data_IF_842251206379
#
_entry.id   IF_842251206379
#
_cell.length_a   1.000
_cell.length_b   1.000
_cell.length_c   1.000
_cell.angle_alpha   90.00
_cell.angle_beta   90.00
_cell.angle_gamma   90.00
#
_symmetry.space_group_name_H-M   'P 1'
#
loop_
_entity.id
_entity.type
_entity.pdbx_description
1 polymer ?
#
# COMPACT_ATOMS: atom_id res chain seq x y z
N UNK A 1 2.42 38.17 13.97
CA UNK A 1 1.25 38.41 13.01
C UNK A 1 0.17 38.63 13.53
N UNK A 2 -0.51 39.67 13.65
CA UNK A 2 -1.80 39.87 14.43
C UNK A 2 -3.01 39.30 13.61
N UNK A 3 -3.91 39.01 14.99
CA UNK A 3 -4.86 37.99 13.80
C UNK A 3 -5.91 38.97 13.02
N UNK A 4 -5.92 40.30 13.22
CA UNK A 4 -6.16 41.50 12.28
C UNK A 4 -5.77 41.44 11.04
N UNK A 5 -4.55 41.08 10.99
CA UNK A 5 -4.14 41.43 9.21
C UNK A 5 -4.16 40.01 8.89
N UNK A 6 -4.45 38.90 9.81
CA UNK A 6 -4.81 37.84 8.80
C UNK A 6 -6.17 37.76 8.10
N UNK A 7 -7.04 38.50 9.00
CA UNK A 7 -8.62 38.66 8.22
C UNK A 7 -8.55 39.54 7.42
N UNK A 8 -7.57 40.58 7.34
CA UNK A 8 -7.89 42.01 6.07
C UNK A 8 -7.04 41.29 4.93
N UNK A 9 -5.56 40.05 5.49
CA UNK A 9 -5.00 39.43 4.32
C UNK A 9 -6.44 38.47 3.28
N UNK A 10 -7.29 37.52 4.39
CA UNK A 10 -8.71 36.65 3.81
C UNK A 10 -9.35 37.15 3.33
N UNK A 11 -9.84 38.55 3.70
CA UNK A 11 -11.09 39.15 3.01
C UNK A 11 -10.41 39.67 1.51
N UNK A 12 -9.58 40.44 1.42
CA UNK A 12 -9.04 40.94 0.26
C UNK A 12 -8.87 39.59 -0.83
N UNK A 13 -8.76 38.31 -0.54
CA UNK A 13 -8.69 37.50 -1.26
C UNK A 13 -10.23 37.11 -1.83
N UNK A 14 -11.21 37.59 -0.98
CA UNK A 14 -12.34 36.61 -1.23
C UNK A 14 -12.78 37.72 -2.00
N UNK A 15 -12.66 38.41 -2.11
CA UNK A 15 -12.68 39.69 -3.04
C UNK A 15 -12.64 39.22 -4.89
N UNK A 16 -11.16 38.66 -4.61
CA UNK A 16 -10.55 38.10 -5.93
C UNK A 16 -11.17 36.56 -6.52
N UNK A 17 -12.21 36.13 -6.19
CA UNK A 17 -12.38 35.05 -6.89
C UNK A 17 -13.68 35.45 -7.41
N UNK A 18 -13.16 35.63 -8.82
CA UNK A 18 -14.56 35.60 -9.85
C UNK A 18 -15.67 34.71 -9.31
N UNK A 19 -16.68 35.75 -8.56
CA UNK A 19 -18.04 34.36 -8.48
C UNK A 19 -18.25 33.85 -10.03
N UNK A 20 -18.67 32.82 -10.52
CA UNK A 20 -19.02 32.13 -11.26
C UNK A 20 -20.69 32.47 -11.39
N UNK A 21 -20.89 33.47 -12.88
CA UNK A 21 -21.70 33.89 -12.89
C UNK A 21 -22.58 32.73 -13.50
N UNK A 22 -23.00 32.16 -12.88
CA UNK A 22 -24.15 31.19 -13.30
C UNK A 22 -25.25 32.02 -14.17
N UNK A 23 -25.26 32.00 -15.88
CA UNK A 23 -25.95 32.49 -15.90
C UNK A 23 -27.62 31.66 -15.87
N UNK A 24 -28.25 32.66 -14.95
CA UNK A 24 -29.80 32.42 -14.43
C UNK A 24 -30.46 32.97 -16.00
N UNK A 25 -31.21 31.67 -16.78
CA UNK A 25 -32.00 32.04 -17.80
C UNK A 25 -32.99 33.07 -17.61
N UNK A 26 -32.83 34.55 -17.53
CA UNK A 26 -33.97 35.53 -17.57
C UNK A 26 -34.74 34.95 -18.37
N UNK A 27 -35.93 34.65 -17.91
CA UNK A 27 -37.13 34.26 -18.60
C UNK A 27 -37.94 35.34 -18.17
N UNK A 28 -37.15 36.56 -19.02
CA UNK A 28 -37.54 37.77 -18.73
C UNK A 28 -39.44 37.85 -18.88
N UNK A 29 -40.24 38.57 -17.79
CA UNK A 29 -41.77 38.34 -18.43
C UNK A 29 -41.80 38.90 -19.71
N UNK A 30 -41.00 39.72 -19.81
CA UNK A 30 -41.46 40.52 -21.37
C UNK A 30 -41.10 39.20 -22.70
N UNK A 31 -40.41 38.34 -22.51
CA UNK A 31 -40.05 36.84 -23.46
C UNK A 31 -41.46 36.45 -23.49
N UNK A 32 -42.03 36.09 -22.61
CA UNK A 32 -43.81 35.38 -22.35
C UNK A 32 -44.77 36.01 -22.97
N UNK A 33 -44.41 37.55 -22.64
CA UNK A 33 -46.07 38.48 -23.17
C UNK A 33 -45.42 38.55 -24.68
N UNK A 34 -44.58 38.62 -24.84
CA UNK A 34 -44.21 38.98 -26.47
C UNK A 34 -44.40 38.29 -27.18
N UNK A 35 -44.36 36.65 -26.82
CA UNK A 35 -44.29 35.15 -27.49
C UNK A 35 -46.11 35.16 -27.68
N UNK A 36 -46.82 35.67 -26.84
CA UNK A 36 -48.58 35.73 -26.85
C UNK A 36 -48.94 37.00 -27.55
N UNK A 37 -48.38 38.22 -28.24
CA UNK A 37 -49.22 39.51 -28.53
C UNK A 37 -48.93 39.09 -30.02
N UNK A 38 -49.07 37.76 -30.47
CA UNK A 38 -49.25 38.27 -31.90
C UNK A 38 -49.81 36.77 -32.48
N UNK A 39 -50.50 35.79 -31.81
CA UNK A 39 -50.97 34.41 -31.51
C UNK A 39 -53.04 34.35 -31.78
N UNK A 40 -53.17 33.90 -32.74
CA UNK A 40 -54.73 33.96 -32.83
C UNK A 40 -55.26 33.25 -31.89
N UNK A 41 -56.95 33.33 -31.08
CA UNK A 41 -57.28 32.78 -29.65
C UNK A 41 -56.85 31.06 -30.15
N UNK A 42 -56.86 30.81 -31.50
CA UNK A 42 -56.88 29.23 -31.73
C UNK A 42 -55.60 29.01 -31.59
N UNK A 43 -54.71 29.45 -32.17
CA UNK A 43 -53.25 29.09 -31.63
C UNK A 43 -52.80 29.18 -30.38
N UNK A 44 -53.19 29.95 -29.52
CA UNK A 44 -53.51 30.31 -27.89
C UNK A 44 -53.48 28.63 -27.33
N UNK A 45 -54.93 27.80 -27.76
CA UNK A 45 -55.66 27.35 -27.17
C UNK A 45 -54.85 26.09 -27.85
N UNK A 46 -54.63 25.86 -28.79
CA UNK A 46 -53.57 24.80 -29.55
C UNK A 46 -52.30 24.60 -28.84
N UNK A 47 -51.89 25.65 -28.44
CA UNK A 47 -50.77 25.75 -27.68
C UNK A 47 -50.83 25.17 -26.16
N UNK A 48 -51.64 25.65 -24.96
CA UNK A 48 -52.49 25.51 -24.36
C UNK A 48 -52.68 23.88 -24.07
N UNK A 49 -53.01 23.34 -25.12
CA UNK A 49 -53.71 21.65 -25.00
C UNK A 49 -52.59 20.90 -25.19
N UNK A 50 -51.37 21.12 -26.41
CA UNK A 50 -50.45 20.69 -26.64
C UNK A 50 -49.24 20.71 -25.33
N UNK A 51 -49.19 21.73 -24.54
CA UNK A 51 -48.78 21.87 -23.62
C UNK A 51 -48.96 20.75 -22.28
N UNK A 52 -50.59 20.89 -22.44
CA UNK A 52 -51.12 20.64 -21.15
C UNK A 52 -50.71 18.36 -21.99
N UNK A 53 -51.15 18.20 -23.14
CA UNK A 53 -50.79 17.17 -23.01
C UNK A 53 -49.29 16.14 -23.10
N UNK A 54 -48.61 17.45 -23.49
CA UNK A 54 -46.72 16.70 -23.01
C UNK A 54 -46.55 16.99 -21.54
N UNK A 55 -47.33 17.89 -20.70
CA UNK A 55 -47.16 17.48 -19.40
C UNK A 55 -47.68 16.50 -18.82
N UNK A 56 -49.00 16.12 -19.39
CA UNK A 56 -49.60 14.94 -18.81
C UNK A 56 -48.76 13.71 -19.20
N UNK A 57 -48.51 13.74 -20.42
CA UNK A 57 -46.91 12.70 -20.62
C UNK A 57 -46.08 12.52 -20.06
N UNK A 58 -45.61 13.36 -19.47
CA UNK A 58 -44.28 13.44 -18.25
C UNK A 58 -44.70 13.13 -16.88
N UNK A 59 -45.79 13.02 -16.62
CA UNK A 59 -46.73 13.08 -15.29
C UNK A 59 -46.31 11.30 -15.33
N UNK A 60 -47.25 10.67 -16.98
CA UNK A 60 -47.07 9.72 -16.74
C UNK A 60 -45.85 8.89 -16.82
N UNK A 61 -44.80 8.70 -17.58
CA UNK A 61 -43.71 8.76 -17.02
C UNK A 61 -43.12 8.93 -16.25
N UNK A 62 -43.29 9.80 -15.16
CA UNK A 62 -42.64 10.19 -14.40
C UNK A 62 -42.80 8.91 -13.11
N UNK A 63 -44.69 8.79 -12.91
CA UNK A 63 -45.60 8.11 -12.29
C UNK A 63 -44.89 6.43 -12.83
N UNK A 64 -45.11 5.95 -14.20
CA UNK A 64 -44.10 4.85 -14.24
C UNK A 64 -42.92 4.39 -13.70
N UNK A 65 -41.36 5.71 -14.11
CA UNK A 65 -40.57 5.24 -13.32
C UNK A 65 -40.28 5.39 -12.24
N UNK A 66 -41.21 5.65 -11.22
CA UNK A 66 -41.30 6.20 -9.65
C UNK A 66 -41.54 4.21 -9.60
N UNK A 67 -42.46 4.19 -10.06
CA UNK A 67 -43.40 2.45 -9.75
C UNK A 67 -42.03 1.45 -10.30
N UNK A 68 -41.48 1.23 -11.19
CA UNK A 68 -40.00 0.62 -11.83
C UNK A 68 -39.41 0.62 -11.18
N UNK A 69 -38.79 2.16 -10.52
CA UNK A 69 -37.03 2.80 -9.82
C UNK A 69 -37.61 1.59 -8.76
N UNK A 70 -38.42 2.01 -7.92
CA UNK A 70 -39.12 1.62 -6.57
C UNK A 70 -39.03 0.10 -6.84
N UNK A 71 -39.60 -0.79 -7.95
CA UNK A 71 -39.87 -1.83 -7.66
C UNK A 71 -38.20 -2.61 -7.79
N UNK A 72 -37.21 -2.17 -8.27
CA UNK A 72 -35.90 -2.32 -8.62
C UNK A 72 -35.45 -2.39 -7.30
N UNK A 73 -35.25 -0.98 -6.65
CA UNK A 73 -35.03 -0.70 -5.16
C UNK A 73 -35.14 -1.96 -4.16
N UNK A 74 -36.58 -2.38 -4.15
CA UNK A 74 -36.74 -3.46 -3.61
C UNK A 74 -35.94 -4.28 -3.47
N UNK A 75 -36.37 -5.33 -5.04
CA UNK A 75 -35.04 -6.10 -5.15
C UNK A 75 -33.69 -5.98 -5.37
N UNK A 76 -33.14 -5.46 -5.15
CA UNK A 76 -31.55 -4.94 -5.24
C UNK A 76 -31.44 -5.12 -3.52
N UNK A 77 -32.16 -4.45 -2.45
CA UNK A 77 -32.18 -4.87 -1.53
C UNK A 77 -32.45 -5.67 -1.15
N UNK A 78 -33.18 -6.80 -1.15
CA UNK A 78 -33.88 -8.41 -0.95
C UNK A 78 -32.14 -8.63 -1.54
N UNK A 79 -31.32 -8.55 -2.64
CA UNK A 79 -30.50 -9.53 -2.73
C UNK A 79 -29.39 -9.14 -1.64
N UNK A 80 -29.21 -7.68 -1.77
CA UNK A 80 -28.14 -7.68 -0.70
C UNK A 80 -28.24 -7.87 0.58
N UNK A 81 -29.73 -7.78 1.17
CA UNK A 81 -29.94 -8.44 2.21
C UNK A 81 -29.44 -9.92 2.25
N UNK A 82 -29.89 -10.53 1.63
CA UNK A 82 -29.87 -12.55 1.77
C UNK A 82 -28.49 -12.67 1.58
N UNK A 83 -28.01 -11.90 0.75
CA UNK A 83 -26.07 -11.81 0.19
C UNK A 83 -25.53 -12.19 2.14
N UNK A 84 -25.94 -10.80 2.22
CA UNK A 84 -25.18 -10.33 3.48
C UNK A 84 -25.38 -11.42 4.90
N UNK A 85 -26.85 -11.82 4.83
CA UNK A 85 -27.26 -12.79 5.66
C UNK A 85 -26.30 -14.00 5.63
N UNK A 86 -26.56 -14.79 4.05
CA UNK A 86 -25.99 -15.97 4.28
C UNK A 86 -24.60 -16.06 4.42
N UNK A 87 -23.76 -14.67 4.23
CA UNK A 87 -22.40 -14.18 4.63
C UNK A 87 -22.06 -14.20 6.32
N UNK A 88 -23.10 -14.85 7.26
CA UNK A 88 -22.80 -14.26 8.39
C UNK A 88 -22.31 -12.80 9.13
N UNK A 89 -22.36 -11.32 8.17
CA UNK A 89 -22.32 -10.53 8.85
C UNK A 89 -22.90 -9.64 9.66
N UNK A 90 -22.35 -8.91 10.35
CA UNK A 90 -22.67 -8.35 11.68
C UNK A 90 -24.58 -7.86 10.73
N UNK A 91 -25.25 -7.62 11.91
CA UNK A 91 -26.63 -7.02 11.79
C UNK A 91 -26.69 -5.65 11.68
N UNK A 92 -25.39 -4.98 12.38
CA UNK A 92 -25.81 -3.38 12.50
C UNK A 92 -24.74 -3.02 11.39
N UNK A 93 -23.76 -3.68 10.41
CA UNK A 93 -23.38 -3.00 9.58
C UNK A 93 -23.89 -3.55 8.33
N UNK A 94 -24.56 -4.64 8.54
CA UNK A 94 -25.79 -5.02 7.26
C UNK A 94 -27.19 -3.95 7.09
N UNK A 95 -27.59 -3.37 8.01
CA UNK A 95 -28.63 -2.29 8.41
C UNK A 95 -27.76 -1.15 8.19
N UNK A 96 -26.41 -0.73 8.15
CA UNK A 96 -26.01 0.57 8.07
C UNK A 96 -25.47 0.51 6.26
N UNK A 97 -24.84 -0.45 5.65
CA UNK A 97 -25.05 -0.76 4.30
C UNK A 97 -26.30 -0.55 3.56
N UNK A 98 -27.03 -1.41 3.96
CA UNK A 98 -28.64 -1.30 3.04
C UNK A 98 -29.23 0.17 3.29
N UNK A 99 -28.98 0.87 4.72
CA UNK A 99 -29.89 2.08 4.71
C UNK A 99 -28.91 2.90 3.66
N UNK A 100 -27.77 3.05 3.32
CA UNK A 100 -26.80 3.84 3.01
C UNK A 100 -26.86 3.62 1.53
N UNK A 101 -27.14 2.57 1.12
CA UNK A 101 -27.67 1.90 -0.89
C UNK A 101 -28.99 2.79 -0.73
N UNK A 102 -30.29 2.58 0.09
CA UNK A 102 -31.35 2.71 -0.13
C UNK A 102 -31.78 4.37 -0.13
N UNK A 103 -30.60 4.87 0.81
CA UNK A 103 -30.62 6.38 0.61
C UNK A 103 -30.31 6.71 -0.86
N UNK A 104 -29.17 6.48 -1.38
CA UNK A 104 -28.82 6.56 -2.64
C UNK A 104 -29.31 6.64 -3.84
N UNK A 105 -30.13 5.04 -3.81
CA UNK A 105 -30.75 4.72 -4.89
C UNK A 105 -31.78 5.51 -4.77
N UNK A 106 -32.93 5.83 -3.94
CA UNK A 106 -33.90 6.71 -3.77
C UNK A 106 -33.30 8.20 -3.99
N UNK A 107 -32.19 8.85 -4.02
CA UNK A 107 -32.27 9.92 -3.74
C UNK A 107 -31.72 10.16 -5.81
N UNK A 108 -31.57 8.92 -6.32
CA UNK A 108 -31.23 9.23 -7.82
C UNK A 108 -32.74 8.97 -8.16
N UNK A 109 -33.43 8.28 -7.70
CA UNK A 109 -34.95 7.67 -8.23
C UNK A 109 -35.69 9.27 -8.32
N UNK A 110 -35.72 9.86 -7.34
CA UNK A 110 -36.03 11.51 -7.09
C UNK A 110 -35.91 12.39 -7.89
N UNK A 111 -34.16 12.46 -7.85
CA UNK A 111 -33.27 13.61 -9.33
C UNK A 111 -34.43 12.94 -10.73
N UNK A 112 -33.97 11.75 -11.00
CA UNK A 112 -34.80 11.54 -12.36
C UNK A 112 -35.60 11.70 -12.91
N UNK A 113 -36.83 11.63 -11.42
CA UNK A 113 -38.05 12.02 -11.51
C UNK A 113 -38.49 13.59 -11.66
N UNK A 114 -38.09 14.20 -11.39
CA UNK A 114 -37.79 15.99 -11.05
C UNK A 114 -37.42 16.46 -12.33
N UNK A 115 -36.27 15.46 -12.73
CA UNK A 115 -35.79 15.68 -14.45
C UNK A 115 -37.01 15.51 -15.51
N UNK A 116 -37.74 14.58 -15.31
CA UNK A 116 -38.76 13.75 -16.28
C UNK A 116 -39.88 15.23 -16.80
N UNK A 117 -39.86 15.69 -15.09
CA UNK A 117 -40.96 16.81 -15.17
C UNK A 117 -40.75 18.10 -15.69
N UNK A 118 -39.06 18.31 -16.64
CA UNK A 118 -38.72 19.36 -16.80
C UNK A 118 -38.00 20.60 -15.80
N UNK A 119 -37.95 19.95 -14.53
CA UNK A 119 -37.22 21.07 -14.01
C UNK A 119 -35.85 20.43 -14.12
N UNK A 120 -35.05 21.44 -13.41
CA UNK A 120 -33.83 22.45 -14.25
C UNK A 120 -32.85 20.87 -12.17
N UNK A 121 -32.42 20.03 -13.11
CA UNK A 121 -31.27 19.21 -11.76
C UNK A 121 -30.35 19.82 -11.30
N UNK A 122 -29.85 20.59 -11.99
CA UNK A 122 -27.96 20.99 -12.35
C UNK A 122 -27.61 21.32 -10.80
N UNK A 123 -28.47 22.30 -10.44
CA UNK A 123 -28.13 22.54 -8.79
C UNK A 123 -27.95 21.22 -8.02
N UNK A 124 -29.06 20.58 -8.04
CA UNK A 124 -28.97 19.19 -7.04
C UNK A 124 -27.75 18.10 -7.51
N UNK A 125 -27.45 18.22 -8.50
CA UNK A 125 -26.29 17.10 -9.04
C UNK A 125 -25.07 18.02 -8.55
N UNK A 126 -24.57 19.28 -8.43
CA UNK A 126 -23.62 20.35 -7.89
C UNK A 126 -23.39 19.93 -6.26
N UNK A 127 -24.48 20.05 -5.57
CA UNK A 127 -24.39 19.42 -4.35
C UNK A 127 -23.93 18.27 -4.07
N UNK A 128 -24.94 17.23 -4.94
CA UNK A 128 -24.43 15.91 -4.50
C UNK A 128 -22.96 15.80 -4.95
N UNK A 129 -22.91 15.95 -6.45
CA UNK A 129 -20.65 15.93 -6.54
C UNK A 129 -20.41 16.25 -5.15
N UNK A 130 -20.92 17.88 -5.10
CA UNK A 130 -19.65 18.37 -3.90
C UNK A 130 -19.38 17.62 -2.65
N UNK A 131 -20.61 16.58 -1.93
CA UNK A 131 -20.79 15.67 -1.06
C UNK A 131 -20.47 14.37 -1.43
N UNK A 132 -19.97 14.15 -2.31
CA UNK A 132 -19.27 12.56 -3.01
C UNK A 132 -17.75 13.12 -2.79
N UNK A 133 -17.36 14.07 -3.38
CA UNK A 133 -15.85 14.75 -3.22
C UNK A 133 -15.33 14.21 -1.64
N UNK A 134 -16.09 15.38 -0.92
CA UNK A 134 -15.75 15.37 0.30
C UNK A 134 -16.05 13.96 1.37
N UNK A 135 -16.92 12.97 0.79
CA UNK A 135 -16.77 11.17 0.94
C UNK A 135 -15.96 10.68 0.76
N UNK A 136 -15.78 11.19 -0.71
CA UNK A 136 -14.45 10.27 -1.22
C UNK A 136 -12.95 10.74 -0.70
N UNK A 137 -13.14 12.19 0.03
CA UNK A 137 -11.81 12.44 0.66
C UNK A 137 -11.25 12.04 2.39
N UNK A 138 -12.78 11.76 2.79
CA UNK A 138 -13.01 11.22 4.10
C UNK A 138 -12.53 9.63 3.80
N UNK A 139 -13.00 9.06 3.19
CA UNK A 139 -12.74 7.68 2.39
C UNK A 139 -11.10 7.49 2.03
N UNK A 140 -10.28 8.47 1.58
CA UNK A 140 -9.45 7.95 0.49
C UNK A 140 -8.16 7.26 1.09
N UNK A 141 -8.12 7.14 2.52
CA UNK A 141 -6.81 6.46 3.16
C UNK A 141 -7.44 4.74 3.78
N UNK A 142 -8.79 4.87 3.62
CA UNK A 142 -9.22 3.81 3.35
C UNK A 142 -9.25 2.60 1.68
N UNK A 143 -9.34 3.56 0.61
CA UNK A 143 -9.64 3.20 -0.23
C UNK A 143 -8.34 3.03 -0.70
N UNK A 144 -7.22 3.58 -0.53
CA UNK A 144 -5.70 3.15 -0.47
C UNK A 144 -5.32 1.62 0.27
N UNK A 145 -5.51 1.91 0.69
CA UNK A 145 -5.87 0.59 2.00
C UNK A 145 -5.95 -0.97 0.97
N UNK A 146 -7.26 -0.57 0.47
CA UNK A 146 -7.88 -1.64 -0.71
C UNK A 146 -7.06 -1.72 -1.68
N UNK A 147 -6.87 -0.62 -2.00
CA UNK A 147 -6.17 -0.75 -3.29
C UNK A 147 -4.30 -1.42 -3.39
N UNK A 148 -3.69 -1.02 -2.08
CA UNK A 148 -2.28 -1.46 -1.53
C UNK A 148 -2.76 -3.15 -1.20
N UNK A 149 -4.15 -3.58 -0.92
CA UNK A 149 -4.12 -5.25 -0.53
C UNK A 149 -4.36 -5.80 -1.78
N UNK A 150 -5.00 -5.42 -2.88
CA UNK A 150 -5.13 -5.79 -4.42
C UNK A 150 -4.03 -6.15 -4.89
N UNK A 151 -3.10 -4.81 -4.67
CA UNK A 151 -2.05 -5.12 -5.73
C UNK A 151 -0.80 -6.25 -5.10
N UNK A 152 -0.50 -5.97 -3.44
CA UNK A 152 -0.12 -7.19 -3.14
C UNK A 152 -0.69 -8.71 -3.47
N UNK A 153 -1.50 -8.62 -3.48
CA UNK A 153 -2.22 -10.06 -3.96
C UNK A 153 -2.06 -10.49 -5.35
N UNK A 154 -1.53 -9.50 -6.27
CA UNK A 154 -1.51 -9.81 -7.47
C UNK A 154 0.03 -9.71 -7.84
N UNK A 155 0.77 -8.88 -7.38
CA UNK A 155 1.89 -9.03 -7.74
C UNK A 155 3.04 -9.35 -6.46
N UNK A 156 2.18 -9.79 -5.90
CA UNK A 156 3.21 -10.84 -4.65
C UNK A 156 4.35 -10.42 -4.06
N UNK A 157 4.72 -9.31 -4.33
CA UNK A 157 6.29 -8.86 -3.37
C UNK A 157 6.43 -9.70 -2.22
N UNK A 158 5.65 -10.44 -1.55
CA UNK A 158 5.91 -10.95 -0.27
C UNK A 158 4.44 -11.94 -0.22
N UNK A 159 4.87 -12.54 0.18
CA UNK A 159 3.53 -14.02 0.56
C UNK A 159 3.37 -14.04 2.09
N UNK A 160 2.03 -15.59 2.82
CA UNK A 160 1.83 -15.96 3.70
C UNK A 160 3.02 -16.61 4.21
N UNK A 161 3.87 -16.67 5.09
CA UNK A 161 4.89 -17.87 5.29
C UNK A 161 6.87 -16.04 5.32
N UNK A 162 6.37 -16.10 4.95
CA UNK A 162 7.50 -14.87 4.08
C UNK A 162 8.27 -14.56 5.48
N UNK A 163 9.18 -14.73 5.98
CA UNK A 163 9.72 -13.42 6.99
C UNK A 163 10.56 -12.30 6.18
N UNK A 164 9.85 -10.73 6.91
CA UNK A 164 9.73 -9.57 5.56
C UNK A 164 10.66 -8.79 7.04
N UNK A 165 11.04 -7.96 6.61
CA UNK A 165 10.88 -6.50 7.62
C UNK A 165 10.56 -5.43 6.58
N UNK A 166 9.60 -4.23 7.42
CA UNK A 166 9.49 -3.04 6.81
C UNK A 166 8.48 -2.26 8.11
N UNK A 167 8.78 -0.59 7.79
CA UNK A 167 8.59 0.09 8.29
C UNK A 167 9.16 -0.15 10.05
N UNK A 168 10.37 -0.58 9.66
CA UNK A 168 10.87 -0.83 10.98
C UNK A 168 10.33 -2.52 11.50
N UNK A 169 9.36 -2.96 11.41
CA UNK A 169 9.30 -4.17 12.23
C UNK A 169 9.32 -5.29 11.32
N UNK A 170 9.99 -6.52 11.71
CA UNK A 170 10.47 -7.42 11.33
C UNK A 170 9.50 -8.68 11.98
N UNK A 171 9.42 -9.54 11.05
CA UNK A 171 7.92 -10.44 10.91
C UNK A 171 8.26 -11.84 9.81
N UNK A 172 7.08 -12.84 10.37
CA UNK A 172 6.69 -13.66 9.57
C UNK A 172 5.31 -12.84 9.08
N UNK A 173 4.63 -13.08 7.51
CA UNK A 173 3.46 -12.38 7.32
C UNK A 173 2.67 -13.98 7.54
N UNK A 174 1.96 -13.70 8.78
CA UNK A 174 0.90 -14.39 8.77
C UNK A 174 -0.65 -14.61 8.11
N UNK A 175 -1.22 -13.09 7.61
CA UNK A 175 -2.24 -13.22 6.77
C UNK A 175 -2.63 -11.72 5.62
N UNK A 176 -2.41 -11.95 5.08
CA UNK A 176 -2.54 -10.58 3.62
C UNK A 176 -4.51 -10.59 3.99
N UNK A 177 -4.84 -9.59 4.40
CA UNK A 177 -6.31 -9.10 4.70
C UNK A 177 -6.59 -8.13 3.70
N UNK A 178 -7.78 -7.46 3.46
CA UNK A 178 -8.32 -6.98 2.36
C UNK A 178 -7.63 -5.17 2.40
N UNK A 179 -7.54 -4.92 3.86
CA UNK A 179 -7.19 -3.75 4.42
C UNK A 179 -5.91 -3.61 4.80
N UNK A 180 -5.48 -4.32 5.27
CA UNK A 180 -4.10 -4.70 6.44
C UNK A 180 -3.51 -6.20 6.49
N UNK A 181 -2.39 -6.09 6.38
CA UNK A 181 -1.53 -7.68 6.57
C UNK A 181 -1.11 -7.36 8.18
N UNK A 182 -1.32 -8.98 8.89
CA UNK A 182 -0.70 -9.25 9.94
C UNK A 182 0.76 -9.55 9.96
N UNK A 183 1.47 -9.68 10.47
CA UNK A 183 2.87 -10.05 10.35
C UNK A 183 3.57 -10.70 12.01
N UNK A 184 3.57 -11.42 12.45
CA UNK A 184 4.15 -12.07 13.56
C UNK A 184 5.68 -12.14 13.65
N UNK A 185 5.98 -11.28 14.79
CA UNK A 185 7.19 -10.63 15.63
C UNK A 185 8.41 -12.28 15.63
N UNK A 186 9.51 -12.52 15.95
CA UNK A 186 10.26 -13.41 16.39
C UNK A 186 9.86 -13.87 17.93
N UNK A 187 9.38 -13.19 18.86
CA UNK A 187 8.78 -13.11 20.39
C UNK A 187 7.13 -12.72 20.27
N UNK A 188 6.62 -12.72 19.12
CA UNK A 188 4.93 -13.73 19.01
C UNK A 188 4.69 -12.45 19.47
N UNK A 189 4.38 -11.41 18.71
CA UNK A 189 3.76 -10.10 18.90
C UNK A 189 3.07 -10.15 17.56
N UNK A 190 1.78 -9.72 17.24
CA UNK A 190 1.37 -9.62 16.12
C UNK A 190 1.00 -8.23 15.71
N UNK A 191 1.85 -7.62 14.44
CA UNK A 191 2.13 -6.10 13.67
C UNK A 191 0.67 -6.24 13.05
N UNK A 192 -0.25 -5.23 12.80
CA UNK A 192 -1.61 -4.92 11.69
C UNK A 192 -0.50 -3.65 11.48
N UNK A 193 -0.19 -3.92 9.81
CA UNK A 193 0.41 -3.01 8.90
C UNK A 193 -0.43 -2.69 8.05
N UNK A 194 -1.15 -1.49 8.09
CA UNK A 194 -1.84 -1.12 6.73
C UNK A 194 -1.41 -1.08 5.02
N UNK A 195 -2.35 -1.99 4.51
CA UNK A 195 -1.81 -2.51 3.09
C UNK A 195 -1.59 -1.37 2.20
N UNK A 196 -2.22 -0.36 2.31
CA UNK A 196 -1.30 1.40 1.41
C UNK A 196 -0.45 1.45 1.57
N UNK A 197 0.41 1.78 3.02
CA UNK A 197 1.68 2.12 3.33
C UNK A 197 2.59 0.65 3.02
N UNK A 198 1.61 -0.29 2.51
CA UNK A 198 3.12 -1.53 2.07
C UNK A 198 3.29 -1.45 1.27
N UNK A 199 2.48 -1.50 0.06
CA UNK A 199 2.31 -1.09 -1.59
C UNK A 199 3.17 -0.01 -2.01
N UNK A 200 3.39 0.60 -1.12
CA UNK A 200 4.58 1.65 -2.18
C UNK A 200 5.48 2.04 -1.04
N UNK A 201 5.79 1.73 0.33
CA UNK A 201 7.00 1.32 0.92
C UNK A 201 8.29 -0.06 0.44
N UNK A 202 9.46 0.59 0.93
CA UNK A 202 10.42 -0.42 0.94
C UNK A 202 10.27 -1.87 1.70
N UNK A 203 10.57 -2.74 0.93
CA UNK A 203 9.90 -4.16 2.25
C UNK A 203 11.26 -4.85 1.66
N UNK A 204 12.22 -4.94 2.31
CA UNK A 204 13.00 -6.14 2.73
C UNK A 204 12.34 -7.69 2.33
N UNK A 205 12.37 -8.26 1.78
CA UNK A 205 12.05 -9.72 2.11
C UNK A 205 12.96 -10.82 1.85
N UNK A 206 13.07 -11.53 3.24
CA UNK A 206 14.30 -12.37 3.47
C UNK A 206 14.16 -13.78 2.81
N UNK A 207 12.54 -14.05 2.55
CA UNK A 207 12.50 -15.76 2.38
C UNK A 207 12.71 -15.51 0.61
N UNK A 208 12.30 -14.15 -0.16
CA UNK A 208 12.68 -13.73 -1.57
C UNK A 208 13.18 -15.26 -1.79
N UNK A 209 14.49 -14.84 -1.44
CA UNK A 209 16.03 -15.14 -2.04
C UNK A 209 16.38 -16.63 -1.06
N UNK A 210 16.95 -17.78 -2.48
CA UNK A 210 17.00 -18.63 -1.49
C UNK A 210 18.09 -18.75 -0.78
N UNK A 211 18.69 -17.60 -1.00
CA UNK A 211 20.81 -17.58 -0.31
C UNK A 211 20.66 -16.56 0.24
N UNK A 212 21.56 -16.51 1.05
CA UNK A 212 22.00 -14.96 2.01
C UNK A 212 23.21 -15.10 2.27
N UNK A 213 23.75 -13.61 2.41
CA UNK A 213 25.43 -13.48 3.02
C UNK A 213 25.12 -13.96 4.19
N UNK A 214 25.66 -14.32 5.02
CA UNK A 214 26.47 -13.88 6.55
C UNK A 214 27.55 -13.25 6.44
N UNK A 215 28.07 -12.27 7.61
CA UNK A 215 28.66 -11.43 7.52
C UNK A 215 28.95 -11.56 9.14
N UNK A 216 30.09 -12.14 9.16
CA UNK A 216 30.92 -11.62 10.72
C UNK A 216 32.49 -11.13 10.64
N UNK A 217 32.29 -10.06 11.78
CA UNK A 217 33.17 -9.11 12.36
C UNK A 217 34.43 -10.23 12.91
N UNK A 218 35.81 -10.81 12.76
CA UNK A 218 36.63 -11.01 13.80
C UNK A 218 37.88 -10.50 14.36
N UNK A 219 37.76 -9.89 15.56
CA UNK A 219 38.84 -8.54 16.17
C UNK A 219 39.53 -9.72 16.35
N UNK A 220 41.07 -9.11 16.09
CA UNK A 220 41.95 -10.33 16.48
C UNK A 220 43.39 -8.62 17.14
N UNK A 221 44.11 -9.41 18.09
CA UNK A 221 44.95 -8.35 18.22
C UNK A 221 46.29 -7.77 17.36
N UNK A 222 46.92 -6.57 17.51
CA UNK A 222 47.55 -6.11 16.71
C UNK A 222 49.02 -6.87 16.85
N UNK A 223 49.73 -7.30 15.61
CA UNK A 223 50.70 -8.32 15.98
C UNK A 223 50.26 -9.87 15.21
N UNK A 224 48.94 -9.39 15.02
CA UNK A 224 48.66 -11.53 14.12
C UNK A 224 49.20 -11.17 12.88
N UNK A 225 49.83 -11.98 12.56
CA UNK A 225 50.07 -12.70 10.97
C UNK A 225 48.74 -12.46 10.32
N UNK A 226 48.69 -11.87 9.43
CA UNK A 226 47.65 -11.36 8.28
C UNK A 226 47.00 -12.69 7.46
N UNK A 227 48.29 -13.31 6.64
CA UNK A 227 48.00 -14.20 6.15
C UNK A 227 47.53 -15.63 6.31
N UNK A 228 48.57 -15.69 7.61
CA UNK A 228 47.82 -17.36 8.34
C UNK A 228 46.23 -16.85 9.04
N UNK A 229 46.09 -15.63 9.18
CA UNK A 229 44.85 -15.19 9.84
C UNK A 229 43.62 -15.68 8.41
N UNK A 230 43.93 -15.28 7.84
CA UNK A 230 42.99 -15.12 6.57
C UNK A 230 42.70 -16.86 6.17
N UNK A 231 43.94 -17.73 6.26
CA UNK A 231 43.80 -18.65 5.72
C UNK A 231 43.53 -19.50 7.27
N UNK A 232 43.38 -19.74 8.10
CA UNK A 232 42.39 -20.00 8.82
C UNK A 232 41.19 -19.92 9.48
N UNK A 233 40.76 -18.49 9.11
CA UNK A 233 39.54 -17.88 9.26
C UNK A 233 38.51 -18.63 8.03
N UNK A 234 39.43 -18.90 6.84
CA UNK A 234 38.93 -19.65 5.34
C UNK A 234 38.27 -20.61 5.89
N UNK A 235 39.49 -21.75 6.22
CA UNK A 235 39.39 -23.06 6.85
C UNK A 235 38.10 -23.69 7.71
N UNK A 236 37.94 -22.52 8.75
CA UNK A 236 36.68 -22.65 9.81
C UNK A 236 35.60 -22.73 8.60
N UNK A 237 35.60 -21.38 8.66
CA UNK A 237 34.17 -21.49 7.45
C UNK A 237 33.89 -22.55 6.29
N UNK A 238 34.65 -22.82 5.38
CA UNK A 238 34.74 -23.84 4.15
C UNK A 238 34.67 -25.15 5.00
N UNK A 239 35.04 -25.51 6.43
CA UNK A 239 34.93 -27.12 6.98
C UNK A 239 32.94 -27.20 6.85
N UNK A 240 32.32 -26.45 7.07
CA UNK A 240 30.64 -25.87 6.90
C UNK A 240 30.34 -26.74 5.77
N UNK A 241 29.05 -27.91 5.58
CA UNK A 241 29.24 -28.38 4.73
C UNK A 241 27.41 -26.81 4.50
N UNK A 242 27.27 -26.39 5.20
CA UNK A 242 25.86 -25.35 4.76
C UNK A 242 26.62 -24.28 3.92
N UNK A 243 27.86 -23.93 3.73
CA UNK A 243 28.41 -22.80 3.23
C UNK A 243 28.74 -23.63 1.74
N UNK A 244 28.33 -22.02 1.04
CA UNK A 244 28.27 -22.15 -0.50
C UNK A 244 29.67 -21.69 -0.80
N UNK A 245 30.56 -23.19 -1.65
CA UNK A 245 31.66 -23.12 -1.85
C UNK A 245 32.43 -22.20 -2.88
N UNK A 246 31.31 -22.50 -3.48
CA UNK A 246 31.91 -21.28 -5.30
C UNK A 246 30.75 -21.15 -5.70
N UNK A 247 29.40 -22.23 -5.97
CA UNK A 247 29.07 -21.65 -7.37
C UNK A 247 27.05 -21.32 -6.03
N UNK A 248 26.52 -20.83 -6.60
CA UNK A 248 25.17 -20.47 -6.19
C UNK A 248 23.86 -21.14 -7.59
N UNK A 249 23.74 -22.12 -7.19
CA UNK A 249 22.70 -22.34 -8.16
C UNK A 249 21.14 -21.71 -8.58
N UNK A 250 21.01 -20.61 -8.80
CA UNK A 250 20.18 -19.88 -9.02
C UNK A 250 18.59 -20.66 -9.57
N UNK A 251 17.67 -22.21 -8.82
CA UNK A 251 17.02 -22.80 -9.98
C UNK A 251 15.71 -22.51 -9.57
N UNK A 252 15.14 -21.39 -8.85
CA UNK A 252 14.09 -21.93 -8.38
C UNK A 252 13.11 -19.90 -9.29
N UNK A 253 13.57 -19.11 -9.22
CA UNK A 253 12.92 -17.53 -9.85
C UNK A 253 13.43 -17.43 -11.55
N UNK A 254 14.29 -18.23 -11.75
CA UNK A 254 14.13 -18.56 -13.18
C UNK A 254 13.15 -19.46 -13.52
N UNK A 255 12.67 -20.60 -12.96
CA UNK A 255 11.93 -21.35 -13.33
C UNK A 255 10.14 -20.71 -13.64
N UNK A 256 10.10 -19.55 -12.31
CA UNK A 256 8.89 -18.97 -12.62
C UNK A 256 8.46 -17.51 -13.05
N UNK A 257 9.92 -17.16 -13.80
CA UNK A 257 10.07 -16.24 -15.09
C UNK A 257 10.13 -16.43 -17.01
N UNK A 258 10.28 -17.72 -16.46
CA UNK A 258 10.27 -18.50 -17.58
C UNK A 258 9.07 -19.37 -18.08
N UNK A 259 8.03 -18.76 -17.01
CA UNK A 259 6.56 -19.77 -17.42
C UNK A 259 6.52 -18.61 -18.68
N UNK A 260 6.23 -17.20 -18.60
CA UNK A 260 5.48 -16.07 -19.68
C UNK A 260 6.88 -16.21 -21.20
N UNK A 261 8.08 -16.57 -20.59
CA UNK A 261 9.24 -16.38 -22.07
C UNK A 261 9.61 -17.64 -22.35
N UNK A 262 8.95 -18.44 -23.46
CA UNK A 262 9.74 -19.74 -23.18
C UNK A 262 10.86 -19.17 -24.42
N UNK A 263 11.69 -18.60 -24.79
CA UNK A 263 12.62 -17.71 -26.09
C UNK A 263 13.64 -17.29 -24.60
N UNK A 264 13.45 -17.28 -24.11
CA UNK A 264 15.16 -16.62 -23.09
C UNK A 264 15.86 -17.91 -22.91
N UNK A 265 16.95 -18.18 -23.16
CA UNK A 265 18.01 -19.04 -23.66
C UNK A 265 18.23 -19.55 -22.00
N UNK A 266 18.42 -21.00 -21.74
CA UNK A 266 19.22 -21.14 -20.84
C UNK A 266 20.34 -20.79 -20.20
N UNK A 267 20.66 -19.77 -19.74
CA UNK A 267 21.98 -18.65 -19.64
C UNK A 267 22.50 -20.00 -17.80
N UNK A 268 22.39 -20.79 -17.70
CA UNK A 268 23.43 -21.18 -16.93
C UNK A 268 24.05 -20.03 -15.61
N UNK A 269 23.17 -18.97 -14.99
CA UNK A 269 24.07 -18.31 -14.61
C UNK A 269 24.28 -18.71 -12.75
N UNK A 270 25.77 -19.77 -13.45
CA UNK A 270 26.19 -19.89 -11.99
C UNK A 270 26.78 -18.64 -11.61
N UNK A 271 26.08 -17.89 -10.48
CA UNK A 271 27.28 -16.64 -9.70
C UNK A 271 27.92 -17.45 -8.73
N UNK A 272 28.85 -17.36 -9.07
CA UNK A 272 30.49 -17.15 -8.41
C UNK A 272 29.82 -16.65 -6.85
N UNK A 273 29.92 -17.59 -5.46
CA UNK A 273 29.67 -17.06 -4.61
C UNK A 273 30.78 -17.70 -3.55
N UNK A 274 32.17 -17.55 -3.39
CA UNK A 274 33.14 -18.44 -2.84
C UNK A 274 33.03 -16.87 -1.50
N UNK A 275 33.33 -18.24 -0.04
CA UNK A 275 33.55 -17.33 1.15
C UNK A 275 34.73 -16.37 1.02
N UNK A 276 34.71 -15.10 1.45
CA UNK A 276 35.62 -14.42 1.41
C UNK A 276 35.89 -13.80 3.11
N UNK A 277 37.61 -13.96 3.01
CA UNK A 277 38.21 -13.52 4.27
C UNK A 277 38.78 -12.18 3.95
N UNK A 278 39.17 -10.95 4.54
CA UNK A 278 39.67 -9.75 4.43
C UNK A 278 40.03 -8.89 5.54
N UNK A 279 40.81 -8.09 5.47
CA UNK A 279 40.93 -7.27 6.44
C UNK A 279 40.06 -5.86 6.26
N UNK A 280 39.04 -5.80 7.29
CA UNK A 280 38.44 -4.34 7.31
C UNK A 280 38.33 -3.36 7.62
N UNK A 281 39.24 -2.99 8.86
CA UNK A 281 39.70 -2.07 9.73
C UNK A 281 40.87 -2.24 10.65
N UNK A 282 41.49 -1.27 11.02
CA UNK A 282 42.35 -1.21 12.13
C UNK A 282 42.28 -0.23 12.84
N UNK A 283 41.24 -0.67 13.76
CA UNK A 283 40.89 0.26 14.95
C UNK A 283 42.01 -0.10 16.36
N UNK A 284 41.49 0.68 16.94
CA UNK A 284 41.96 1.60 18.27
C UNK A 284 42.66 0.34 18.85
N UNK A 285 42.43 -0.67 19.52
CA UNK A 285 42.82 -1.80 19.95
C UNK A 285 42.54 -3.48 19.41
N UNK A 286 42.64 -3.52 18.08
CA UNK A 286 42.21 -4.52 16.91
C UNK A 286 42.72 -4.44 15.89
N UNK A 287 43.27 -5.26 15.24
CA UNK A 287 42.38 -5.82 13.73
C UNK A 287 41.07 -6.49 13.04
N UNK A 288 40.36 -5.96 12.36
CA UNK A 288 39.23 -6.17 12.21
C UNK A 288 39.09 -7.09 10.73
N UNK A 289 38.60 -8.33 10.72
CA UNK A 289 38.58 -8.94 10.01
C UNK A 289 36.94 -9.01 9.42
N UNK A 290 36.92 -9.28 8.11
CA UNK A 290 35.37 -9.52 7.82
C UNK A 290 35.38 -11.05 7.06
N UNK A 291 34.56 -11.63 7.15
CA UNK A 291 34.74 -13.27 7.06
C UNK A 291 32.92 -13.11 6.28
N UNK A 292 32.76 -13.52 5.08
CA UNK A 292 31.49 -13.53 4.59
C UNK A 292 31.42 -14.43 3.31
N UNK A 293 30.38 -15.29 4.12
CA UNK A 293 29.45 -16.82 3.38
C UNK A 293 28.42 -16.99 2.45
N UNK A 294 28.13 -17.73 1.86
CA UNK A 294 26.85 -17.54 1.51
C UNK A 294 26.12 -19.11 2.04
N UNK A 295 24.85 -18.90 2.15
CA UNK A 295 23.73 -20.44 2.75
C UNK A 295 22.87 -20.09 2.66
N UNK A 296 22.09 -21.33 2.48
CA UNK A 296 20.42 -21.28 2.42
C UNK A 296 19.77 -20.39 2.68
N UNK A 297 19.06 -19.18 3.05
CA UNK A 297 18.26 -18.28 3.50
C UNK A 297 17.90 -19.01 5.81
N UNK A 298 17.51 -20.58 4.59
CA UNK A 298 17.15 -21.16 6.01
C UNK A 298 17.95 -21.69 7.06
N UNK A 299 19.33 -21.28 7.18
CA UNK A 299 20.60 -22.02 7.07
C UNK A 299 21.37 -20.42 8.02
N UNK A 300 20.88 -19.14 7.94
CA UNK A 300 21.58 -18.07 8.17
C UNK A 300 21.77 -18.41 9.53
N UNK A 301 20.39 -18.11 10.34
CA UNK A 301 21.11 -18.39 11.95
C UNK A 301 21.38 -19.12 12.51
N UNK A 302 21.22 -20.42 12.44
CA UNK A 302 21.93 -21.33 12.86
C UNK A 302 23.76 -21.26 12.42
N UNK A 303 24.21 -21.05 10.86
CA UNK A 303 25.21 -20.86 10.27
C UNK A 303 26.00 -19.66 11.20
N UNK A 304 25.37 -18.64 11.31
CA UNK A 304 25.81 -17.55 11.95
C UNK A 304 25.99 -17.88 13.24
N UNK A 305 25.43 -18.77 14.19
CA UNK A 305 26.12 -18.68 15.71
C UNK A 305 26.96 -19.93 15.49
N UNK A 306 26.94 -20.93 15.09
CA UNK A 306 27.80 -21.86 14.93
C UNK A 306 29.01 -21.76 14.51
N UNK A 307 29.53 -21.25 13.49
CA UNK A 307 30.26 -20.49 13.06
C UNK A 307 30.95 -19.45 14.33
N UNK A 308 30.29 -18.17 14.67
CA UNK A 308 30.83 -17.34 15.80
C UNK A 308 31.31 -18.36 17.08
N UNK A 309 31.04 -19.53 17.38
CA UNK A 309 31.40 -20.28 18.57
C UNK A 309 32.38 -21.37 17.64
N UNK A 310 32.28 -21.60 16.68
CA UNK A 310 33.73 -22.02 16.10
C UNK A 310 34.97 -21.17 16.15
N UNK A 311 34.60 -19.90 16.13
CA UNK A 311 35.44 -18.89 15.70
C UNK A 311 36.06 -18.75 17.13
N UNK A 312 35.39 -18.47 18.10
CA UNK A 312 35.68 -18.17 19.54
C UNK A 312 36.97 -19.45 19.86
N UNK A 313 36.43 -21.15 19.36
CA UNK A 313 37.28 -22.12 20.20
C UNK A 313 38.39 -22.53 19.43
N UNK A 314 38.23 -22.63 18.27
CA UNK A 314 39.42 -22.66 16.84
C UNK A 314 40.79 -21.77 16.94
N UNK A 315 40.10 -20.16 16.94
CA UNK A 315 41.57 -19.47 16.34
C UNK A 315 42.71 -19.47 17.83
N UNK A 316 42.16 -19.57 19.41
CA UNK A 316 43.14 -19.47 20.48
C UNK A 316 43.92 -20.74 20.01
N UNK A 317 43.59 -22.05 19.76
CA UNK A 317 44.19 -23.49 19.79
C UNK A 317 45.21 -22.76 18.45
N UNK A 318 44.83 -22.15 17.54
CA UNK A 318 45.79 -21.83 16.23
C UNK A 318 46.75 -21.22 17.04
N UNK A 319 46.80 -20.61 18.03
CA UNK A 319 48.05 -19.24 18.39
C UNK A 319 47.31 -17.32 17.97
N UNK A 320 46.06 -17.88 18.05
CA UNK A 320 45.39 -16.15 17.58
C UNK A 320 45.18 -15.30 18.74
N UNK A 321 45.34 -14.31 18.92
CA UNK A 321 44.83 -14.04 20.21
C UNK A 321 43.36 -13.32 20.06
N UNK A 322 42.65 -13.22 20.92
CA UNK A 322 41.72 -12.02 21.06
C UNK A 322 42.36 -10.96 21.82
N UNK A 323 41.57 -9.44 21.18
CA UNK A 323 42.41 -8.14 21.41
C UNK A 323 41.88 -7.84 23.12
N UNK A 324 42.46 -7.42 23.42
CA UNK A 324 41.94 -6.12 25.24
C UNK A 324 42.21 -5.10 24.76
N UNK A 325 41.45 -3.95 25.76
CA UNK A 325 41.69 -3.09 25.32
C UNK A 325 43.43 -2.43 25.81
N UNK A 326 43.63 -1.66 24.82
CA UNK A 326 45.40 -0.86 24.51
C UNK A 326 45.22 0.34 24.86
N UNK A 327 45.69 0.37 26.29
CA UNK A 327 46.65 2.23 26.24
C UNK A 327 47.79 2.51 26.28
N UNK A 328 48.52 3.13 26.05
CA UNK A 328 49.63 3.66 26.24
C UNK A 328 49.72 4.27 27.47
N UNK A 329 50.73 4.15 28.19
CA UNK A 329 50.72 4.76 29.55
C UNK A 329 52.53 5.78 29.83
N UNK A 330 52.34 6.61 29.38
CA UNK A 330 53.42 7.34 29.86
C UNK A 330 53.75 7.70 31.49
N UNK A 331 54.74 6.67 31.84
CA UNK A 331 55.19 7.46 33.50
C UNK A 331 56.21 8.32 33.51
N UNK A 332 55.80 9.69 34.12
CA UNK A 332 56.64 10.90 34.81
C UNK A 332 57.15 10.38 35.85
N UNK A 333 58.38 9.99 35.67
CA UNK A 333 59.08 10.15 37.17
C UNK A 333 59.87 11.15 37.90
N UNK A 334 59.28 11.99 37.89
CA UNK A 334 60.29 13.01 38.73
C UNK A 334 60.73 13.01 39.58
N UNK A 335 61.71 13.06 39.35
CA UNK A 335 62.88 12.33 41.14
C UNK A 335 62.52 14.19 41.16
#
# INVERSE_FOLDING_TARGET
MNLASILSFLSAQADQIPTPQIPVPEVSEQSFWKGLEGLSLDELIQKMVNGLISFGLKVVLAILVFYVGRYIIRKLYKVVYNIMTHRHIDQSLTTFVLSLIRMVLYFILVISIIGILGLETSSFLAIFASAGVAIGMALSGTLQNFAGGVLILLLKPYKVGDFIEVNGYTGTVKSIQLFNTVINTVDNKAIILPNGALSTGSINNYSLESYRRVDWTVCLAYGTDLDKAKETLMEIVQADPRVVKKYIEDDELYKQQNLIDKRVVSVQNKVERPPFVGLNEMADSSINFVVRAWTHASNYWPLYFDINERIYKELPEKGFSFPFPQMDVHLDHNV
#
